data_IF_218914779343
#
_entry.id   IF_218914779343
#
_cell.length_a   1.000
_cell.length_b   1.000
_cell.length_c   1.000
_cell.angle_alpha   90.00
_cell.angle_beta   90.00
_cell.angle_gamma   90.00
#
_symmetry.space_group_name_H-M   'P 1'
#
loop_
_entity.id
_entity.type
_entity.pdbx_description
1 polymer ?
#
# COMPACT_ATOMS: atom_id res chain seq x y z
N UNK A 1 0.86 65.54 -15.27
CA UNK A 1 1.49 64.64 -16.75
C UNK A 1 0.40 64.18 -17.20
N UNK A 2 -0.23 63.81 -18.44
CA UNK A 2 -0.84 63.33 -19.19
C UNK A 2 -1.41 62.54 -19.84
N UNK A 3 -2.79 61.41 -19.64
CA UNK A 3 -3.11 60.46 -20.37
C UNK A 3 -2.61 59.26 -21.39
N UNK A 4 -2.46 58.33 -21.37
CA UNK A 4 -4.52 58.14 -21.77
C UNK A 4 -4.24 55.98 -21.98
N UNK A 5 -5.05 55.58 -22.20
CA UNK A 5 -6.18 54.50 -23.30
C UNK A 5 -5.00 53.23 -23.35
N UNK A 6 -5.56 51.74 -24.06
CA UNK A 6 -6.91 51.32 -23.71
C UNK A 6 -6.80 50.04 -23.61
N UNK A 7 -7.54 48.46 -23.51
CA UNK A 7 -8.17 47.40 -24.05
C UNK A 7 -7.44 46.56 -24.12
N UNK A 8 -7.61 44.92 -24.08
CA UNK A 8 -8.83 44.23 -23.73
C UNK A 8 -8.38 42.73 -23.45
N UNK A 9 -8.97 42.10 -22.55
CA UNK A 9 -9.89 40.83 -22.14
C UNK A 9 -9.25 39.51 -22.78
N UNK A 10 -9.04 38.27 -21.70
CA UNK A 10 -9.35 37.15 -21.59
C UNK A 10 -8.22 36.38 -22.47
N UNK A 11 -7.40 35.22 -22.26
CA UNK A 11 -7.88 34.34 -20.78
C UNK A 11 -6.66 33.89 -20.45
N UNK A 12 -6.63 32.79 -19.42
CA UNK A 12 -6.60 32.02 -18.44
C UNK A 12 -6.56 31.67 -17.07
N UNK A 13 -7.21 30.97 -16.53
CA UNK A 13 -6.96 30.73 -15.15
C UNK A 13 -6.31 29.32 -14.44
N UNK A 14 -5.47 29.50 -14.41
CA UNK A 14 -4.78 28.30 -13.04
C UNK A 14 -3.85 27.93 -13.44
N UNK A 15 -2.69 28.29 -12.42
CA UNK A 15 -1.38 27.91 -11.81
C UNK A 15 -1.07 28.62 -10.66
N UNK A 16 -1.57 29.30 -9.66
CA UNK A 16 -0.09 29.41 -8.32
C UNK A 16 0.32 28.63 -7.89
N UNK A 17 1.73 28.21 -8.13
CA UNK A 17 2.32 27.82 -7.57
C UNK A 17 2.80 28.51 -6.39
N UNK A 18 2.46 27.82 -5.15
CA UNK A 18 3.03 28.81 -3.67
C UNK A 18 4.48 28.58 -3.63
N UNK A 19 5.30 29.71 -4.00
CA UNK A 19 6.06 28.93 -3.19
C UNK A 19 6.79 28.73 -1.97
N UNK A 20 7.12 27.92 -1.67
CA UNK A 20 7.05 27.35 0.11
C UNK A 20 8.28 27.96 0.48
N UNK A 21 8.84 28.97 1.01
CA UNK A 21 9.97 29.40 1.46
C UNK A 21 10.57 28.11 2.79
N UNK A 22 11.50 27.63 2.61
CA UNK A 22 11.87 27.16 4.02
C UNK A 22 12.59 27.60 4.88
N UNK A 23 12.26 27.55 5.93
CA UNK A 23 12.52 28.11 7.24
C UNK A 23 13.36 27.14 7.89
N UNK A 24 14.41 26.37 7.84
CA UNK A 24 15.67 25.98 8.72
C UNK A 24 15.64 26.11 10.21
N UNK A 25 15.71 25.23 10.86
CA UNK A 25 16.24 25.09 12.52
C UNK A 25 15.35 25.30 13.28
N UNK A 26 14.69 24.35 14.03
CA UNK A 26 14.70 23.62 15.35
C UNK A 26 15.16 22.33 15.68
N UNK A 27 15.74 22.04 16.63
CA UNK A 27 16.07 20.43 16.79
C UNK A 27 15.06 19.50 16.99
N UNK A 28 14.54 18.95 16.33
CA UNK A 28 13.28 18.06 16.05
C UNK A 28 13.50 16.94 16.81
N UNK A 29 13.41 16.17 18.05
CA UNK A 29 13.48 15.10 18.60
C UNK A 29 12.71 14.19 18.01
N UNK A 30 12.48 13.37 17.35
CA UNK A 30 11.42 12.49 16.91
C UNK A 30 10.28 11.90 17.73
N UNK A 31 9.31 12.79 17.38
CA UNK A 31 8.21 12.20 18.27
C UNK A 31 7.66 10.72 18.30
N UNK A 32 7.37 10.39 19.30
CA UNK A 32 7.11 8.68 19.87
C UNK A 32 6.35 7.82 18.33
N UNK A 33 5.53 9.06 17.76
CA UNK A 33 4.52 8.26 16.77
C UNK A 33 5.28 8.51 15.07
N UNK A 34 6.69 9.15 15.24
CA UNK A 34 7.62 9.57 14.03
C UNK A 34 8.02 8.17 14.23
N UNK A 35 8.92 7.85 15.18
CA UNK A 35 9.81 5.92 14.75
C UNK A 35 8.55 4.76 15.09
N UNK A 36 7.43 5.18 15.50
CA UNK A 36 6.41 4.08 15.45
C UNK A 36 5.73 4.14 14.16
N UNK A 37 6.14 5.14 13.17
CA UNK A 37 6.04 4.96 11.44
C UNK A 37 6.84 4.56 10.82
N UNK A 38 8.16 4.78 11.51
CA UNK A 38 9.65 4.50 10.73
C UNK A 38 9.50 2.56 10.55
N UNK A 39 9.37 2.50 12.13
CA UNK A 39 9.43 1.03 12.15
C UNK A 39 8.68 0.03 11.65
N UNK A 40 7.24 0.16 11.52
CA UNK A 40 5.97 0.05 10.43
C UNK A 40 6.49 -0.11 9.34
N UNK A 41 6.92 1.11 8.50
CA UNK A 41 7.36 1.05 6.91
C UNK A 41 8.35 0.03 6.58
N UNK A 42 9.21 0.11 7.61
CA UNK A 42 10.33 -0.85 7.49
C UNK A 42 10.07 -2.07 7.34
N UNK A 43 9.27 -2.76 8.50
CA UNK A 43 8.66 -4.06 8.62
C UNK A 43 7.96 -4.50 7.03
N UNK A 44 7.17 -3.44 6.85
CA UNK A 44 6.26 -3.46 5.33
C UNK A 44 7.52 -3.91 4.17
N UNK A 45 8.02 -2.48 4.19
CA UNK A 45 9.40 -2.69 2.99
C UNK A 45 10.08 -3.87 2.97
N UNK A 46 10.98 -4.47 4.22
CA UNK A 46 11.36 -6.11 3.79
C UNK A 46 10.39 -6.89 3.57
N UNK A 47 9.17 -7.07 4.05
CA UNK A 47 8.23 -8.34 3.43
C UNK A 47 8.00 -8.23 2.39
N UNK A 48 7.73 -6.73 1.44
CA UNK A 48 7.66 -6.45 -0.03
C UNK A 48 8.87 -7.07 -0.77
N UNK A 49 10.04 -6.92 -0.12
CA UNK A 49 11.28 -6.90 -0.60
C UNK A 49 11.17 -8.68 -0.63
N UNK A 50 11.48 -9.10 0.12
CA UNK A 50 11.07 -11.03 0.29
C UNK A 50 9.88 -11.80 -0.35
N UNK A 51 8.75 -10.88 -0.85
CA UNK A 51 7.61 -10.91 -1.53
C UNK A 51 7.99 -10.99 -3.37
N UNK A 52 9.36 -9.84 -3.53
CA UNK A 52 9.61 -9.50 -4.76
C UNK A 52 10.95 -11.02 -5.23
N UNK A 53 11.59 -10.80 -4.10
CA UNK A 53 12.50 -11.97 -4.72
C UNK A 53 12.14 -13.49 -4.96
N UNK A 54 11.11 -13.94 -3.74
CA UNK A 54 9.61 -15.18 -4.28
C UNK A 54 9.60 -15.31 -5.53
N UNK A 55 8.82 -13.60 -6.32
CA UNK A 55 8.54 -14.19 -7.52
C UNK A 55 9.53 -13.89 -8.73
N UNK A 56 10.18 -13.31 -8.46
CA UNK A 56 11.19 -13.68 -9.39
C UNK A 56 12.28 -14.55 -9.63
N UNK A 57 12.16 -15.18 -8.41
CA UNK A 57 13.22 -16.83 -8.14
C UNK A 57 12.56 -17.63 -9.61
N UNK A 58 10.96 -17.79 -9.28
CA UNK A 58 10.28 -18.55 -10.12
C UNK A 58 10.78 -18.41 -12.16
N UNK A 59 11.27 -17.60 -12.62
CA UNK A 59 11.45 -17.19 -13.63
C UNK A 59 12.57 -18.40 -14.83
N UNK A 60 12.86 -19.35 -13.74
CA UNK A 60 14.04 -20.33 -14.54
C UNK A 60 12.98 -21.29 -14.51
N UNK A 61 12.54 -21.95 -15.75
CA UNK A 61 11.25 -22.99 -15.92
C UNK A 61 9.69 -22.71 -15.49
N UNK A 62 8.81 -23.06 -16.15
CA UNK A 62 7.51 -21.96 -15.78
C UNK A 62 6.69 -23.76 -15.08
N UNK A 63 7.69 -24.17 -14.17
CA UNK A 63 7.18 -25.39 -13.83
C UNK A 63 6.45 -24.69 -12.44
N UNK A 64 5.43 -25.10 -12.04
CA UNK A 64 4.47 -24.56 -10.61
C UNK A 64 4.99 -25.42 -9.67
N UNK A 65 5.79 -24.51 -8.71
CA UNK A 65 6.69 -24.89 -7.39
C UNK A 65 5.31 -24.55 -6.11
N UNK A 66 4.80 -25.53 -5.81
CA UNK A 66 3.98 -25.93 -4.36
C UNK A 66 4.42 -25.36 -3.19
N UNK A 67 5.92 -25.43 -2.93
CA UNK A 67 6.26 -24.93 -1.75
C UNK A 67 6.24 -23.82 -2.12
N UNK A 68 6.85 -22.88 -2.75
CA UNK A 68 7.30 -21.87 -3.52
C UNK A 68 5.78 -20.84 -3.34
N UNK A 69 4.44 -21.59 -3.58
CA UNK A 69 3.19 -21.04 -3.68
C UNK A 69 3.14 -21.05 -2.09
N UNK A 70 3.70 -21.72 -1.77
CA UNK A 70 2.67 -21.99 0.04
C UNK A 70 3.65 -20.73 0.88
N UNK A 71 4.29 -20.68 0.30
CA UNK A 71 5.48 -19.13 1.17
C UNK A 71 5.34 -17.71 0.49
N UNK A 72 5.09 -17.81 -0.71
CA UNK A 72 4.32 -16.81 -0.89
C UNK A 72 3.08 -16.85 -0.32
N UNK A 73 2.35 -17.65 -0.48
CA UNK A 73 0.92 -17.40 0.46
C UNK A 73 0.97 -16.94 1.51
N UNK A 74 2.04 -17.58 2.47
CA UNK A 74 2.12 -17.23 4.21
C UNK A 74 2.83 -15.71 3.99
N UNK A 75 3.59 -14.96 3.23
CA UNK A 75 4.23 -13.79 3.32
C UNK A 75 3.00 -12.89 2.55
N UNK A 76 2.12 -13.13 1.84
CA UNK A 76 0.98 -12.35 1.85
C UNK A 76 -0.13 -12.37 2.99
N UNK A 77 -0.29 -13.15 3.48
CA UNK A 77 -1.37 -12.98 4.90
C UNK A 77 -0.35 -12.18 5.81
N UNK A 78 0.52 -12.52 6.00
CA UNK A 78 1.81 -11.19 7.04
C UNK A 78 1.71 -9.82 6.32
N UNK A 79 2.22 -9.57 5.14
CA UNK A 79 1.70 -8.36 4.15
C UNK A 79 0.37 -7.37 4.82
N UNK A 80 -0.30 -8.56 4.38
CA UNK A 80 -2.01 -7.68 4.44
C UNK A 80 -2.24 -7.51 5.73
N UNK A 81 -1.99 -8.30 6.86
CA UNK A 81 -2.15 -7.75 8.48
C UNK A 81 -1.14 -7.21 8.52
N UNK A 82 -0.21 -6.86 8.44
CA UNK A 82 0.62 -5.40 8.36
C UNK A 82 -0.35 -3.85 7.76
N UNK A 83 -0.37 -3.92 6.35
CA UNK A 83 -1.06 -2.88 6.19
C UNK A 83 -2.50 -2.66 7.50
N UNK A 84 -3.26 -3.68 7.55
CA UNK A 84 -4.24 -3.40 8.42
C UNK A 84 -3.92 -2.76 9.82
N UNK A 85 -2.73 -3.18 10.33
CA UNK A 85 -2.17 -2.78 11.50
C UNK A 85 -1.96 -1.09 11.45
N UNK A 86 -0.95 -0.72 10.28
CA UNK A 86 -0.30 0.39 9.75
C UNK A 86 -1.55 0.98 9.71
N UNK A 87 -2.71 0.58 8.45
CA UNK A 87 -3.85 1.37 8.62
C UNK A 87 -5.02 2.10 9.53
N UNK A 88 -4.99 1.25 10.56
CA UNK A 88 -5.54 1.45 12.13
C UNK A 88 -5.02 2.58 12.64
N UNK A 89 -3.74 1.98 12.81
CA UNK A 89 -3.05 2.86 13.91
C UNK A 89 -2.72 4.66 12.95
N UNK A 90 -3.12 4.56 11.75
CA UNK A 90 -2.54 5.78 11.19
C UNK A 90 -4.08 7.06 10.84
N UNK A 91 -5.07 6.16 11.02
CA UNK A 91 -6.55 6.73 10.57
C UNK A 91 -6.82 7.94 11.68
N UNK A 92 -6.60 7.87 13.17
CA UNK A 92 -6.74 8.86 13.94
C UNK A 92 -6.03 10.26 13.64
N UNK A 93 -4.89 10.25 12.85
CA UNK A 93 -4.13 11.53 12.60
C UNK A 93 -4.53 11.79 11.05
N UNK A 94 -5.22 10.76 10.37
CA UNK A 94 -5.73 11.92 9.04
C UNK A 94 -7.13 11.96 8.44
N UNK A 95 -8.06 11.30 10.07
CA UNK A 95 -9.58 11.78 9.97
C UNK A 95 -9.60 12.74 11.48
N UNK A 96 -8.71 13.29 12.12
CA UNK A 96 -8.86 13.92 13.02
C UNK A 96 -8.18 15.30 12.82
N UNK A 97 -7.90 15.54 11.56
CA UNK A 97 -7.01 17.10 11.49
C UNK A 97 -8.36 18.08 11.61
N UNK A 98 -7.64 19.35 12.45
CA UNK A 98 -8.09 20.15 12.87
C UNK A 98 -7.63 21.26 11.80
N UNK A 99 -9.41 22.54 11.75
CA UNK A 99 -8.79 23.31 11.17
C UNK A 99 -7.51 24.40 11.49
N UNK A 100 -6.84 24.76 10.22
CA UNK A 100 -5.65 25.67 10.46
C UNK A 100 -6.30 27.27 10.97
N UNK A 101 -7.15 27.38 10.43
CA UNK A 101 -7.72 29.06 10.81
C UNK A 101 -9.59 28.90 11.15
N UNK A 102 -9.74 29.61 11.65
CA UNK A 102 -11.59 30.38 11.78
C UNK A 102 -11.81 30.55 10.57
N UNK A 103 -11.63 30.85 9.66
CA UNK A 103 -11.69 30.89 8.72
C UNK A 103 -12.66 29.54 7.84
N UNK A 104 -13.51 30.20 6.82
CA UNK A 104 -14.49 29.11 6.45
C UNK A 104 -13.95 28.19 5.43
N UNK A 105 -12.12 29.02 4.64
CA UNK A 105 -11.71 28.19 3.81
C UNK A 105 -10.99 27.20 4.24
N UNK A 106 -10.51 27.60 6.02
CA UNK A 106 -9.76 26.43 6.68
C UNK A 106 -10.70 25.36 7.42
N UNK A 107 -12.00 25.97 7.70
CA UNK A 107 -12.97 24.68 8.11
C UNK A 107 -12.92 23.80 6.98
N UNK A 108 -13.28 24.12 5.13
CA UNK A 108 -13.61 22.99 4.18
C UNK A 108 -12.26 22.25 4.09
N UNK A 109 -10.88 23.45 4.41
CA UNK A 109 -9.89 21.72 3.64
C UNK A 109 -9.95 20.86 5.11
N UNK A 110 -10.16 21.23 6.56
CA UNK A 110 -9.79 20.12 7.36
C UNK A 110 -11.42 19.11 7.00
N UNK A 111 -12.31 19.52 6.42
CA UNK A 111 -13.91 18.82 6.17
C UNK A 111 -13.27 17.67 5.07
N UNK A 112 -12.40 18.35 3.80
CA UNK A 112 -11.65 16.89 2.82
C UNK A 112 -11.08 16.52 3.35
N UNK A 113 -10.30 16.95 4.18
CA UNK A 113 -8.31 16.25 4.08
C UNK A 113 -9.20 14.58 5.03
N UNK A 114 -9.91 15.24 6.01
CA UNK A 114 -10.64 14.17 7.08
C UNK A 114 -11.62 13.36 6.47
N UNK A 115 -12.55 13.56 5.45
CA UNK A 115 -12.86 12.94 4.23
C UNK A 115 -12.23 11.82 3.62
N UNK A 116 -11.20 12.26 3.37
CA UNK A 116 -10.55 11.66 2.23
C UNK A 116 -9.39 10.37 3.07
N UNK A 117 -9.28 11.18 4.24
CA UNK A 117 -8.60 9.92 5.68
C UNK A 117 -9.57 8.97 5.73
N UNK A 118 -10.89 9.26 5.77
CA UNK A 118 -11.91 8.16 6.20
C UNK A 118 -11.61 7.43 4.48
N UNK A 119 -11.78 7.83 3.41
CA UNK A 119 -11.82 6.82 2.06
C UNK A 119 -10.38 6.06 2.29
N UNK A 120 -9.65 6.87 2.31
CA UNK A 120 -7.85 5.90 2.27
C UNK A 120 -8.16 4.41 3.08
N UNK A 121 -8.63 5.21 4.64
CA UNK A 121 -8.95 3.48 5.45
C UNK A 121 -9.60 2.23 5.17
N UNK A 122 -10.63 2.76 4.01
CA UNK A 122 -11.47 1.88 3.45
C UNK A 122 -10.91 1.25 2.58
N UNK A 123 -10.21 2.05 1.50
CA UNK A 123 -9.70 1.33 0.57
C UNK A 123 -8.41 0.30 0.94
N UNK A 124 -7.84 1.08 1.86
CA UNK A 124 -6.55 0.45 2.54
C UNK A 124 -7.00 -1.14 2.70
N UNK A 125 -7.87 -0.78 3.76
CA UNK A 125 -8.54 -2.17 4.93
C UNK A 125 -9.06 -3.75 3.44
N UNK A 126 -9.72 -3.07 2.45
CA UNK A 126 -10.12 -3.66 1.20
C UNK A 126 -8.80 -4.02 0.64
N UNK A 127 -7.85 -3.42 0.60
CA UNK A 127 -6.73 -3.84 -0.12
C UNK A 127 -6.23 -5.12 0.58
N UNK A 128 -5.88 -4.57 1.78
CA UNK A 128 -5.36 -6.15 2.87
C UNK A 128 -6.53 -7.17 2.56
N UNK A 129 -7.59 -6.95 2.68
CA UNK A 129 -8.84 -8.55 2.55
C UNK A 129 -8.35 -8.91 1.18
N UNK A 130 -8.27 -8.41 -0.11
CA UNK A 130 -7.87 -8.97 -1.58
C UNK A 130 -6.46 -9.77 -1.36
N UNK A 131 -5.33 -9.10 -0.29
CA UNK A 131 -4.37 -9.97 0.09
C UNK A 131 -4.75 -10.94 0.79
N UNK A 132 -5.06 -10.95 1.15
CA UNK A 132 -5.73 -12.52 1.92
C UNK A 132 -6.57 -13.33 1.48
N UNK A 133 -7.56 -13.22 0.47
CA UNK A 133 -8.02 -14.09 -0.69
C UNK A 133 -7.28 -14.44 -1.51
N UNK A 134 -6.05 -13.44 -1.87
CA UNK A 134 -5.13 -14.12 -2.86
C UNK A 134 -4.62 -14.75 -2.43
N UNK A 135 -3.65 -14.88 -1.09
CA UNK A 135 -3.10 -15.56 -0.32
C UNK A 135 -3.57 -16.84 -0.33
N UNK A 136 -4.96 -17.28 -0.11
CA UNK A 136 -5.81 -18.25 -0.03
C UNK A 136 -5.75 -19.22 -0.99
N UNK A 137 -5.86 -18.34 -2.35
CA UNK A 137 -6.02 -18.93 -3.30
C UNK A 137 -4.42 -19.37 -4.14
N UNK A 138 -3.71 -18.90 -3.51
CA UNK A 138 -2.00 -19.61 -3.72
C UNK A 138 -1.80 -20.87 -2.82
N UNK A 139 -2.55 -20.98 -1.57
CA UNK A 139 -2.24 -21.98 -0.91
C UNK A 139 -3.30 -23.31 -1.35
N UNK A 140 -4.39 -22.90 -1.63
CA UNK A 140 -5.18 -23.94 -2.78
C UNK A 140 -4.47 -24.50 -4.04
N UNK A 141 -4.03 -23.38 -4.66
CA UNK A 141 -3.31 -24.19 -5.97
C UNK A 141 -1.98 -25.24 -5.57
N UNK A 142 -1.26 -24.68 -4.24
CA UNK A 142 0.03 -25.48 -4.44
C UNK A 142 -0.55 -26.57 -3.70
N UNK A 143 -1.70 -26.59 -3.09
CA UNK A 143 -2.19 -28.19 -2.57
C UNK A 143 -2.68 -29.00 -3.61
N UNK A 144 -3.61 -28.31 -4.70
CA UNK A 144 -3.74 -28.80 -6.05
C UNK A 144 -2.95 -29.52 -7.07
N UNK A 145 -1.35 -28.77 -6.81
CA UNK A 145 0.08 -29.41 -7.36
C UNK A 145 0.53 -31.00 -7.10
N UNK A 146 0.41 -30.49 -5.47
CA UNK A 146 1.39 -31.65 -4.17
C UNK A 146 -0.08 -32.86 -4.70
N UNK A 147 -1.27 -32.40 -5.13
CA UNK A 147 -2.11 -33.73 -4.61
C UNK A 147 -1.77 -34.22 -6.16
N UNK A 148 -1.54 -34.04 -7.04
CA UNK A 148 -1.40 -34.00 -8.25
C UNK A 148 -0.58 -34.47 -8.76
N UNK A 149 1.04 -34.57 -8.07
CA UNK A 149 2.27 -35.14 -8.43
C UNK A 149 1.97 -36.58 -7.59
N UNK A 150 1.19 -36.53 -6.20
CA UNK A 150 1.03 -37.93 -5.61
C UNK A 150 0.63 -38.62 -6.27
N UNK A 151 -0.52 -38.22 -7.12
CA UNK A 151 -1.72 -39.51 -8.27
C UNK A 151 -0.68 -39.47 -9.19
N UNK A 152 0.67 -38.62 -9.73
CA UNK A 152 1.30 -39.55 -10.96
C UNK A 152 2.24 -40.51 -10.40
N UNK A 153 2.71 -40.20 -9.10
CA UNK A 153 3.95 -41.10 -8.52
C UNK A 153 3.01 -42.41 -8.06
N UNK A 154 1.85 -42.63 -8.18
CA UNK A 154 1.51 -43.72 -7.58
C UNK A 154 1.15 -44.21 -9.01
N UNK A 155 0.45 -43.85 -10.13
CA UNK A 155 0.56 -44.45 -11.45
C UNK A 155 1.39 -44.99 -11.61
N UNK A 156 2.75 -44.22 -11.42
CA UNK A 156 3.49 -44.51 -12.35
C UNK A 156 4.33 -45.58 -11.37
N UNK A 157 4.49 -46.05 -10.31
CA UNK A 157 4.96 -47.12 -9.22
C UNK A 157 4.28 -48.45 -9.60
N UNK A 158 2.57 -47.96 -10.03
CA UNK A 158 1.79 -49.04 -10.41
C UNK A 158 2.20 -50.16 -11.79
N UNK A 159 2.68 -48.83 -12.75
CA UNK A 159 2.79 -49.48 -14.53
C UNK A 159 4.20 -49.92 -14.13
N UNK A 160 5.51 -49.48 -13.55
CA UNK A 160 6.89 -50.29 -13.57
C UNK A 160 6.86 -51.63 -12.71
N UNK A 161 5.44 -52.30 -12.46
CA UNK A 161 5.48 -53.77 -11.84
C UNK A 161 4.79 -54.46 -12.75
N UNK A 162 4.32 -54.00 -14.18
CA UNK A 162 3.84 -55.20 -15.09
C UNK A 162 5.15 -55.35 -16.06
#
# INVERSE_FOLDING_TARGET
MTMRSKEALVTHPNQNIIEITEVEDEDVHPSSYQKDCDQSSANFDQALSQLKALLLAGEDEVQASPDSMTEVSAKMVEISHQISIANAKKAPVMTKIPAPGKDSASALLARFFNARGVLYQVHTDRGADIGKQLSWSLKDAASAYTDTDKIIDMISENFLIL
#
